data_IF_003767837656
#
_entry.id   IF_003767837656
#
_cell.length_a   1.000
_cell.length_b   1.000
_cell.length_c   1.000
_cell.angle_alpha   90.00
_cell.angle_beta   90.00
_cell.angle_gamma   90.00
#
_symmetry.space_group_name_H-M   'P 1'
#
loop_
_entity.id
_entity.type
_entity.pdbx_description
1 polymer ?
#
# COMPACT_ATOMS: atom_id res chain seq x y z
N UNK A 1 19.54 5.85 9.92
CA UNK A 1 20.20 7.06 9.63
C UNK A 1 19.19 7.37 8.37
N UNK A 2 18.49 8.65 8.21
CA UNK A 2 17.45 8.99 7.30
C UNK A 2 18.14 10.71 7.04
N UNK A 3 18.68 10.60 5.75
CA UNK A 3 19.05 12.31 5.12
C UNK A 3 17.64 12.67 5.14
N UNK A 4 17.40 14.42 4.86
CA UNK A 4 16.19 14.84 4.34
C UNK A 4 15.71 14.50 3.37
N UNK A 5 17.11 14.33 2.36
CA UNK A 5 16.67 13.48 0.95
C UNK A 5 15.43 12.31 1.09
N UNK A 6 16.17 11.39 1.83
CA UNK A 6 15.52 9.96 1.85
C UNK A 6 13.81 10.58 2.51
N UNK A 7 13.40 11.43 3.33
CA UNK A 7 12.62 11.45 3.82
C UNK A 7 11.55 12.01 3.00
N UNK A 8 12.33 13.04 2.26
CA UNK A 8 11.24 13.48 1.11
C UNK A 8 11.06 12.91 -0.17
N UNK A 9 11.87 11.71 -0.20
CA UNK A 9 11.65 10.90 -1.28
C UNK A 9 10.93 10.10 -1.22
N UNK A 10 10.56 9.59 0.25
CA UNK A 10 9.45 8.56 0.75
C UNK A 10 7.93 9.31 0.92
N UNK A 11 7.80 10.99 1.19
CA UNK A 11 7.08 11.41 1.15
C UNK A 11 6.10 11.71 -0.28
N UNK A 12 6.98 11.93 -0.87
CA UNK A 12 6.75 12.35 -2.66
C UNK A 12 5.81 10.34 -3.14
N UNK A 13 6.56 9.24 -2.73
CA UNK A 13 6.27 8.22 -3.20
C UNK A 13 4.87 7.97 -2.81
N UNK A 14 5.03 8.50 -1.21
CA UNK A 14 3.63 8.13 -0.28
C UNK A 14 2.54 9.12 -1.26
N UNK A 15 3.01 9.96 -1.45
CA UNK A 15 1.57 10.86 -2.52
C UNK A 15 1.50 9.98 -3.46
N UNK A 16 2.33 10.04 -4.23
CA UNK A 16 2.04 8.94 -5.72
C UNK A 16 1.03 7.71 -5.44
N UNK A 17 1.33 6.70 -4.24
CA UNK A 17 0.57 5.73 -4.23
C UNK A 17 -0.83 5.63 -3.93
N UNK A 18 -0.74 6.77 -3.12
CA UNK A 18 -2.73 7.46 -2.51
C UNK A 18 -2.91 8.15 -3.44
N UNK A 19 -2.57 8.72 -4.93
CA UNK A 19 -3.19 9.05 -6.21
C UNK A 19 -3.60 8.14 -7.37
N UNK A 20 -2.35 7.36 -7.02
CA UNK A 20 -2.79 6.21 -7.99
C UNK A 20 -3.98 4.83 -7.31
N UNK A 21 -3.57 4.73 -6.02
CA UNK A 21 -5.01 3.93 -5.60
C UNK A 21 -6.03 4.70 -5.47
N UNK A 22 -6.36 5.76 -5.75
CA UNK A 22 -7.93 6.87 -5.85
C UNK A 22 -8.28 6.52 -7.37
N UNK A 23 -6.68 6.60 -8.16
CA UNK A 23 -7.54 6.12 -9.30
C UNK A 23 -7.54 5.17 -9.91
N UNK A 24 -7.49 3.95 -9.24
CA UNK A 24 -7.40 2.48 -9.18
C UNK A 24 -9.13 2.53 -8.61
N UNK A 25 -9.39 2.75 -7.91
CA UNK A 25 -11.05 2.80 -6.96
C UNK A 25 -11.41 2.95 -7.74
N UNK A 26 -11.80 4.26 -8.39
CA UNK A 26 -12.10 5.29 -9.31
C UNK A 26 -12.62 4.56 -10.30
N UNK A 27 -11.40 3.93 -11.21
CA UNK A 27 -11.74 3.01 -12.19
C UNK A 27 -12.68 1.50 -12.17
N UNK A 28 -12.48 0.75 -10.81
CA UNK A 28 -13.46 0.28 -10.04
C UNK A 28 -14.86 0.17 -10.45
N UNK A 29 -15.02 1.70 -9.44
CA UNK A 29 -16.29 2.43 -9.62
C UNK A 29 -17.18 2.29 -10.88
N UNK A 30 -16.44 2.97 -11.99
CA UNK A 30 -17.23 2.97 -13.29
C UNK A 30 -16.81 2.01 -14.34
N UNK A 31 -16.24 0.89 -13.84
CA UNK A 31 -16.28 -0.29 -14.61
C UNK A 31 -17.50 -1.46 -13.87
N UNK A 32 -18.45 -1.44 -13.81
CA UNK A 32 -19.24 -1.85 -13.12
C UNK A 32 -19.83 -3.25 -13.74
N UNK A 33 -19.40 -3.12 -15.49
CA UNK A 33 -20.11 -3.91 -16.34
C UNK A 33 -18.24 -4.29 -16.78
N UNK A 34 -17.63 -4.44 -16.03
CA UNK A 34 -16.38 -5.34 -16.27
C UNK A 34 -16.55 -6.73 -15.83
N UNK A 35 -15.43 -7.42 -16.47
CA UNK A 35 -15.60 -9.05 -16.40
C UNK A 35 -14.79 -9.24 -14.98
N UNK A 36 -15.39 -10.76 -14.90
CA UNK A 36 -14.33 -10.84 -13.34
C UNK A 36 -13.40 -10.67 -13.55
N UNK A 37 -12.56 -11.08 -14.15
CA UNK A 37 -11.02 -11.28 -14.68
C UNK A 37 -10.72 -9.55 -14.51
N UNK A 38 -11.16 -8.71 -15.33
CA UNK A 38 -10.47 -7.52 -15.15
C UNK A 38 -11.00 -6.78 -13.55
N UNK A 39 -11.88 -7.32 -12.69
CA UNK A 39 -12.27 -6.77 -11.87
C UNK A 39 -11.13 -7.45 -10.71
N UNK A 40 -10.71 -8.63 -10.60
CA UNK A 40 -9.69 -9.32 -9.88
C UNK A 40 -8.48 -8.64 -10.23
N UNK A 41 -7.96 -8.07 -10.98
CA UNK A 41 -7.24 -8.14 -11.07
C UNK A 41 -6.77 -6.54 -10.91
N UNK A 42 -8.06 -5.30 -10.94
CA UNK A 42 -7.54 -4.59 -10.24
C UNK A 42 -7.72 -4.23 -8.89
N UNK A 43 -8.31 -5.26 -8.34
CA UNK A 43 -8.10 -5.40 -6.87
C UNK A 43 -7.06 -6.20 -6.30
N UNK A 44 -5.80 -6.97 -7.59
CA UNK A 44 -4.70 -7.02 -6.92
C UNK A 44 -3.63 -5.52 -6.96
N UNK A 45 -3.90 -4.98 -7.75
CA UNK A 45 -3.61 -3.78 -8.52
C UNK A 45 -3.55 -3.42 -6.96
N UNK A 46 -4.58 -2.50 -6.91
CA UNK A 46 -5.03 -1.88 -5.66
C UNK A 46 -4.23 -2.29 -4.01
N UNK A 47 -4.23 -3.80 -3.75
CA UNK A 47 -3.35 -4.32 -2.81
C UNK A 47 -2.30 -4.12 -3.39
N UNK A 48 -1.41 -4.34 -3.94
CA UNK A 48 0.11 -3.79 -4.55
C UNK A 48 0.19 -2.17 -4.12
N UNK A 49 -0.51 -1.42 -4.65
CA UNK A 49 -0.67 0.25 -4.07
C UNK A 49 -0.52 0.17 -2.38
N UNK A 50 -1.83 -0.20 -2.09
CA UNK A 50 -1.68 -0.11 -0.41
C UNK A 50 -0.08 -0.89 0.32
N UNK A 51 -0.39 -1.87 -0.32
CA UNK A 51 1.01 -2.29 0.02
C UNK A 51 2.78 -1.32 0.02
N UNK A 52 2.40 -1.09 -1.19
CA UNK A 52 3.67 0.04 -1.50
C UNK A 52 3.92 1.16 -0.73
N UNK A 53 2.37 2.09 -0.46
CA UNK A 53 1.90 3.29 0.64
C UNK A 53 2.55 2.22 1.79
N UNK A 54 2.37 1.54 2.10
CA UNK A 54 2.44 0.93 4.02
C UNK A 54 4.01 0.80 3.98
N UNK A 55 4.74 0.05 2.79
CA UNK A 55 6.10 0.22 3.21
C UNK A 55 6.94 1.45 2.71
N UNK A 56 6.25 2.48 2.03
CA UNK A 56 7.15 3.40 2.58
C UNK A 56 6.62 4.52 3.51
N UNK A 57 5.35 4.38 4.11
CA UNK A 57 5.16 4.87 5.35
C UNK A 57 5.89 4.40 6.59
N UNK A 58 6.12 3.53 6.11
CA UNK A 58 7.13 2.61 7.40
C UNK A 58 8.14 3.04 7.44
N UNK A 59 8.58 2.97 5.89
CA UNK A 59 10.32 3.70 6.17
C UNK A 59 10.60 5.05 6.44
N UNK A 60 9.21 6.31 6.93
CA UNK A 60 9.16 7.30 6.70
C UNK A 60 9.20 7.21 7.90
N UNK A 61 8.45 6.85 8.83
CA UNK A 61 7.93 6.58 10.23
C UNK A 61 8.97 6.18 11.21
N UNK A 62 9.69 5.07 10.54
CA UNK A 62 11.03 4.62 11.44
C UNK A 62 12.59 5.92 11.49
N UNK A 63 12.83 6.55 10.32
CA UNK A 63 13.41 7.61 10.02
C UNK A 63 13.34 8.68 11.76
N UNK A 64 11.72 8.65 11.93
CA UNK A 64 11.87 9.97 12.75
C UNK A 64 11.32 8.88 14.38
N UNK A 65 11.10 7.48 14.31
CA UNK A 65 10.64 6.83 15.80
C UNK A 65 11.16 5.33 15.35
N UNK A 66 12.52 4.90 15.49
CA UNK A 66 13.31 3.50 15.34
C UNK A 66 12.83 2.53 16.53
N UNK A 67 12.30 3.01 17.61
CA UNK A 67 11.63 2.51 18.76
C UNK A 67 10.51 1.22 17.96
N UNK A 68 10.77 0.00 18.30
CA UNK A 68 9.66 -0.74 17.67
C UNK A 68 8.46 -1.46 18.60
N UNK A 69 8.45 -0.97 19.78
CA UNK A 69 7.91 -1.21 20.90
C UNK A 69 6.35 -0.58 20.35
N UNK A 70 5.09 -1.05 21.35
CA UNK A 70 3.97 -0.94 20.97
C UNK A 70 3.54 0.70 21.25
N UNK A 71 4.48 1.29 22.01
CA UNK A 71 3.95 2.61 22.28
C UNK A 71 4.50 3.91 20.75
N UNK A 72 5.09 3.36 20.37
CA UNK A 72 5.85 3.63 19.24
C UNK A 72 5.13 3.58 17.81
N UNK A 73 4.74 4.89 17.03
CA UNK A 73 4.48 5.12 15.78
C UNK A 73 4.68 3.69 14.57
N UNK A 74 6.39 3.72 14.78
CA UNK A 74 6.94 2.57 13.76
C UNK A 74 6.02 1.30 14.02
N UNK A 75 6.17 0.88 15.46
CA UNK A 75 4.81 -0.24 15.88
C UNK A 75 3.68 -0.61 14.83
N UNK A 76 2.60 0.50 15.17
CA UNK A 76 1.57 0.67 14.16
C UNK A 76 2.16 0.46 12.91
N UNK A 77 2.69 1.40 12.11
CA UNK A 77 3.05 1.33 10.92
C UNK A 77 3.49 -0.03 10.35
N UNK A 78 4.27 -0.96 11.36
CA UNK A 78 4.74 -2.14 10.70
C UNK A 78 3.73 -2.96 10.88
N UNK A 79 2.68 -3.18 12.12
CA UNK A 79 1.18 -3.77 12.11
C UNK A 79 0.23 -3.74 10.31
N UNK A 80 0.66 -2.44 10.08
CA UNK A 80 -0.25 -2.10 8.84
C UNK A 80 0.30 -2.26 7.71
N UNK A 81 1.82 -3.09 7.57
CA UNK A 81 2.43 -3.50 6.44
C UNK A 81 2.13 -4.97 6.50
N UNK A 82 2.20 -5.50 7.85
CA UNK A 82 1.98 -6.88 7.37
C UNK A 82 0.34 -7.05 7.37
N UNK A 83 -0.99 -5.85 7.43
CA UNK A 83 -2.09 -6.48 6.75
C UNK A 83 -2.18 -6.53 5.44
N UNK A 84 -1.65 -5.10 5.33
CA UNK A 84 -1.12 -5.36 3.42
C UNK A 84 -1.20 -6.50 3.05
N UNK A 85 0.09 -7.06 3.25
CA UNK A 85 0.72 -8.41 2.92
C UNK A 85 -0.41 -9.72 2.84
N UNK A 86 -1.18 -9.92 4.13
CA UNK A 86 -2.42 -10.51 4.08
C UNK A 86 -3.28 -10.33 3.64
N UNK A 87 -3.94 -9.21 3.17
CA UNK A 87 -4.82 -8.86 2.49
C UNK A 87 -4.41 -8.86 0.58
N UNK A 88 -2.89 -9.19 0.27
CA UNK A 88 -2.48 -9.19 -0.62
C UNK A 88 -2.75 -10.66 -1.51
N UNK A 89 -2.95 -11.28 -0.54
CA UNK A 89 -2.14 -13.11 -0.61
C UNK A 89 -3.47 -13.35 -1.43
N UNK A 90 -4.72 -13.19 -0.90
CA UNK A 90 -6.08 -13.75 -1.24
C UNK A 90 -6.49 -12.73 -2.72
N UNK A 91 -5.89 -12.02 -2.98
CA UNK A 91 -5.91 -10.70 -4.21
C UNK A 91 -5.21 -11.33 -5.23
N UNK A 92 -3.99 -11.78 -4.60
CA UNK A 92 -2.86 -12.02 -6.02
C UNK A 92 -3.45 -13.69 -6.36
N UNK A 93 -4.15 -14.60 -5.53
CA UNK A 93 -4.92 -15.63 -5.60
C UNK A 93 -6.16 -15.37 -6.86
N UNK A 94 -7.05 -14.50 -6.56
CA UNK A 94 -7.96 -14.03 -7.30
C UNK A 94 -7.54 -13.74 -8.97
N UNK A 95 -6.36 -12.77 -8.64
CA UNK A 95 -5.80 -12.53 -9.97
C UNK A 95 -4.75 -13.43 -11.00
N UNK A 96 -4.72 -14.37 -10.32
CA UNK A 96 -4.00 -15.74 -10.85
C UNK A 96 -5.29 -16.79 -11.62
N UNK A 97 -6.40 -17.06 -10.67
CA UNK A 97 -7.35 -17.50 -11.20
C UNK A 97 -8.05 -17.06 -12.07
N UNK A 98 -7.82 -15.99 -12.34
CA UNK A 98 -9.12 -15.01 -13.06
C UNK A 98 -7.79 -15.20 -14.83
#
# INVERSE_FOLDING_TARGET
YCTFGDILSNLIWCGMMIVLSYCAIRGLVYAKTQTGAARNIRHFHIGVLCFAFAEYLLWTVGCFWPDTSPASPTFWCDMLLTLAILGLLPATRKAVDA
#
